data_IF_393777804565
#
_entry.id   IF_393777804565
#
_cell.length_a   1.000
_cell.length_b   1.000
_cell.length_c   1.000
_cell.angle_alpha   90.00
_cell.angle_beta   90.00
_cell.angle_gamma   90.00
#
_symmetry.space_group_name_H-M   'P 1'
#
loop_
_entity.id
_entity.type
_entity.pdbx_description
1 polymer ?
#
# COMPACT_ATOMS: atom_id res chain seq x y z
N UNK A 1 37.39 -3.26 45.80
CA UNK A 1 36.89 -4.26 44.40
C UNK A 1 35.65 -3.42 43.52
N UNK A 2 36.09 -3.09 42.41
CA UNK A 2 35.23 -2.07 41.81
C UNK A 2 33.92 -2.45 41.45
N UNK A 3 33.32 -1.04 41.22
CA UNK A 3 31.97 -1.19 41.29
C UNK A 3 32.12 -1.31 39.64
N UNK A 4 31.47 -2.50 39.64
CA UNK A 4 30.94 -2.59 37.81
C UNK A 4 30.17 -1.67 37.21
N UNK A 5 30.74 -0.77 36.36
CA UNK A 5 29.62 0.17 36.10
C UNK A 5 28.84 -0.82 35.44
N UNK A 6 27.67 -0.40 35.57
CA UNK A 6 26.15 -0.99 35.15
C UNK A 6 26.02 -0.37 33.84
N UNK A 7 26.25 -1.11 32.39
CA UNK A 7 26.33 -0.75 31.08
C UNK A 7 24.58 -0.32 30.83
N UNK A 8 24.43 0.86 30.45
CA UNK A 8 23.32 1.11 30.67
C UNK A 8 23.54 1.79 28.84
N UNK A 9 22.70 1.48 28.18
CA UNK A 9 22.77 1.85 25.99
C UNK A 9 21.60 2.42 26.77
N UNK A 10 21.73 4.09 25.87
CA UNK A 10 20.28 4.91 25.63
C UNK A 10 20.12 4.71 24.27
N UNK A 11 19.20 4.20 23.63
CA UNK A 11 18.64 4.00 22.37
C UNK A 11 17.54 5.63 21.68
N UNK A 12 18.35 6.10 21.13
CA UNK A 12 17.21 7.05 20.59
C UNK A 12 16.32 6.71 19.32
N UNK A 13 14.88 6.17 19.82
CA UNK A 13 14.20 5.78 18.83
C UNK A 13 12.98 6.82 18.23
N UNK A 14 13.72 7.19 16.52
CA UNK A 14 12.84 7.99 15.97
C UNK A 14 11.35 7.07 15.05
N UNK A 15 10.48 7.12 15.51
CA UNK A 15 8.74 6.70 15.01
C UNK A 15 8.10 7.33 14.15
N UNK A 16 8.63 8.53 13.87
CA UNK A 16 8.24 9.18 12.79
C UNK A 16 9.21 10.82 13.21
N UNK A 17 8.83 11.81 12.23
CA UNK A 17 9.53 13.05 12.29
C UNK A 17 9.18 14.12 13.75
N UNK A 18 7.79 13.59 14.18
CA UNK A 18 7.24 14.02 14.88
C UNK A 18 7.26 13.51 16.56
N UNK A 19 8.03 12.39 16.32
CA UNK A 19 7.92 11.17 17.48
C UNK A 19 9.09 10.42 17.88
N UNK A 20 9.81 11.15 18.59
CA UNK A 20 11.11 10.86 19.02
C UNK A 20 11.01 10.48 20.13
N UNK A 21 11.74 9.60 20.88
CA UNK A 21 11.90 9.15 22.20
C UNK A 21 12.96 8.79 22.40
N UNK A 22 13.42 8.28 24.02
CA UNK A 22 14.59 7.69 24.11
C UNK A 22 13.95 6.84 25.44
N UNK A 23 15.22 5.52 24.88
CA UNK A 23 15.00 4.31 25.57
C UNK A 23 16.43 3.91 25.91
N UNK A 24 16.02 3.93 27.80
CA UNK A 24 17.75 3.40 28.17
C UNK A 24 17.27 1.60 28.71
N UNK A 25 18.07 0.95 28.18
CA UNK A 25 17.84 -0.68 28.45
C UNK A 25 19.71 -0.95 29.21
N UNK A 26 19.51 -1.56 30.10
CA UNK A 26 20.28 -2.37 31.11
C UNK A 26 20.90 -3.43 30.23
N UNK A 27 20.32 -4.53 29.88
CA UNK A 27 20.22 -5.62 29.08
C UNK A 27 20.06 -5.82 27.50
N UNK A 28 21.11 -6.19 26.62
CA UNK A 28 20.23 -6.04 25.68
C UNK A 28 20.16 -7.05 25.20
N UNK A 29 19.23 -7.90 24.29
CA UNK A 29 19.11 -9.42 24.10
C UNK A 29 19.99 -9.69 22.92
N UNK A 30 20.53 -11.18 23.13
CA UNK A 30 21.71 -11.96 22.27
C UNK A 30 20.95 -11.96 20.70
N UNK A 31 19.80 -11.58 20.76
CA UNK A 31 19.09 -11.90 19.11
C UNK A 31 18.90 -10.91 18.24
N UNK A 32 18.53 -9.94 17.47
CA UNK A 32 17.90 -9.21 16.69
C UNK A 32 16.00 -9.61 17.15
N UNK A 33 15.38 -11.08 16.89
CA UNK A 33 14.27 -10.85 17.02
C UNK A 33 13.81 -10.53 18.31
N UNK A 34 14.48 -11.30 19.16
CA UNK A 34 14.03 -10.67 20.93
C UNK A 34 14.57 -9.26 21.07
N UNK A 35 15.17 -8.70 20.71
CA UNK A 35 15.58 -7.26 20.47
C UNK A 35 13.88 -6.33 19.99
N UNK A 36 13.46 -6.79 18.60
CA UNK A 36 12.62 -6.32 18.35
C UNK A 36 11.12 -6.65 19.40
N UNK A 37 11.02 -8.17 19.74
CA UNK A 37 10.23 -8.43 20.94
C UNK A 37 10.36 -7.19 21.72
N UNK A 38 11.27 -6.90 22.50
CA UNK A 38 11.61 -5.92 23.80
C UNK A 38 11.33 -4.58 23.10
N UNK A 39 11.71 -4.01 21.90
CA UNK A 39 11.00 -2.81 21.21
C UNK A 39 9.39 -2.65 21.42
N UNK A 40 8.58 -3.65 20.86
CA UNK A 40 7.47 -3.78 20.75
C UNK A 40 7.18 -3.46 22.09
N UNK A 41 7.34 -4.22 22.96
CA UNK A 41 6.67 -4.30 24.56
C UNK A 41 7.07 -3.06 25.01
N UNK A 42 8.07 -2.23 24.93
CA UNK A 42 8.45 -0.82 25.58
C UNK A 42 7.60 0.37 24.87
N UNK A 43 7.93 0.20 23.41
CA UNK A 43 7.08 1.11 23.05
C UNK A 43 5.42 1.14 22.84
N UNK A 44 4.90 0.39 22.95
CA UNK A 44 3.45 -0.43 22.81
C UNK A 44 3.07 -0.47 21.21
N UNK A 45 3.83 -0.92 20.47
CA UNK A 45 3.37 -1.15 19.22
C UNK A 45 3.08 -2.42 18.45
N UNK A 46 2.33 -2.64 17.86
CA UNK A 46 1.49 -3.47 17.43
C UNK A 46 2.03 -3.99 15.86
N UNK A 47 2.26 -5.33 15.34
CA UNK A 47 2.39 -5.61 13.71
C UNK A 47 3.85 -5.50 13.80
N UNK A 48 4.25 -5.92 12.55
CA UNK A 48 5.98 -6.62 12.49
C UNK A 48 6.53 -5.11 12.41
N UNK A 49 7.69 -5.49 12.37
CA UNK A 49 9.02 -4.05 12.82
C UNK A 49 9.66 -4.35 11.96
N UNK A 50 10.40 -3.43 11.05
CA UNK A 50 11.70 -2.84 10.86
C UNK A 50 12.20 -2.09 11.51
N UNK A 51 13.36 -2.10 11.69
CA UNK A 51 14.35 -1.46 12.87
C UNK A 51 15.66 -1.16 12.02
N UNK A 52 16.12 0.18 11.56
CA UNK A 52 17.43 0.25 11.26
C UNK A 52 17.67 1.13 11.75
N UNK A 53 19.83 1.15 11.92
CA UNK A 53 20.58 1.87 12.85
C UNK A 53 20.91 3.02 11.98
N UNK A 54 21.85 3.97 12.63
CA UNK A 54 22.78 4.94 11.99
C UNK A 54 23.84 4.65 11.95
N UNK A 55 24.68 4.20 11.30
CA UNK A 55 26.21 3.88 11.47
C UNK A 55 27.00 5.16 10.74
N UNK A 56 27.91 5.07 12.29
CA UNK A 56 29.09 6.48 12.19
C UNK A 56 29.44 6.36 11.19
N UNK A 57 30.35 5.10 10.35
CA UNK A 57 31.04 4.81 9.65
C UNK A 57 30.71 5.59 8.56
N UNK A 58 29.40 5.19 8.02
CA UNK A 58 29.24 5.72 6.68
C UNK A 58 28.21 7.06 6.97
N UNK A 59 28.53 8.23 7.40
CA UNK A 59 27.99 9.44 7.75
C UNK A 59 26.58 9.38 8.03
N UNK A 60 26.06 8.71 9.33
CA UNK A 60 25.08 8.30 9.74
C UNK A 60 23.53 7.34 8.95
N UNK A 61 23.79 7.06 7.85
CA UNK A 61 23.22 6.42 6.68
C UNK A 61 22.15 4.81 7.88
N UNK A 62 21.15 5.13 7.43
CA UNK A 62 20.44 4.33 7.77
C UNK A 62 20.29 2.92 7.38
N UNK A 63 20.55 1.53 7.98
CA UNK A 63 21.32 0.55 7.33
C UNK A 63 20.19 -0.66 8.55
N UNK A 64 19.52 -1.38 7.40
CA UNK A 64 18.40 -2.85 8.39
C UNK A 64 19.63 -3.60 9.41
N UNK A 65 19.06 -3.17 10.49
CA UNK A 65 19.82 -4.23 11.69
C UNK A 65 18.95 -5.48 11.39
N UNK A 66 20.24 -6.23 11.41
CA UNK A 66 20.48 -7.73 11.05
C UNK A 66 20.60 -8.31 12.07
N UNK A 67 21.99 -7.85 12.95
CA UNK A 67 22.62 -8.53 14.05
C UNK A 67 22.70 -7.29 15.16
N UNK A 68 22.58 -8.02 16.08
CA UNK A 68 22.97 -6.87 17.60
C UNK A 68 24.53 -6.62 17.85
N UNK A 69 25.50 -7.48 17.12
CA UNK A 69 26.92 -7.04 17.13
C UNK A 69 27.01 -6.06 16.20
N UNK A 70 25.63 -5.08 14.98
CA UNK A 70 26.13 -3.70 14.28
C UNK A 70 25.96 -3.01 14.80
N UNK A 71 24.98 -2.64 16.86
CA UNK A 71 25.36 -1.29 17.06
C UNK A 71 26.22 -1.25 18.28
N UNK A 72 26.57 0.25 17.96
CA UNK A 72 27.73 0.88 19.10
C UNK A 72 27.63 0.42 20.67
N UNK A 73 28.33 0.76 20.96
CA UNK A 73 28.14 0.00 22.60
C UNK A 73 27.44 0.49 23.63
N UNK A 74 27.49 2.42 23.54
CA UNK A 74 27.36 3.50 24.42
C UNK A 74 26.00 3.71 24.04
N UNK A 75 25.38 3.88 22.64
CA UNK A 75 24.28 4.62 22.51
C UNK A 75 24.21 4.35 20.64
N UNK A 76 22.59 4.52 20.65
CA UNK A 76 22.67 3.70 18.97
C UNK A 76 21.19 4.78 18.63
N UNK A 77 21.08 5.30 17.50
CA UNK A 77 20.23 6.25 17.27
C UNK A 77 19.44 4.87 16.23
N UNK A 78 17.81 4.67 16.45
CA UNK A 78 17.20 3.54 15.64
C UNK A 78 16.30 4.78 15.19
N UNK A 79 15.81 4.29 13.80
CA UNK A 79 14.19 4.40 13.25
C UNK A 79 13.78 2.84 13.33
N UNK A 80 12.51 3.44 13.88
CA UNK A 80 11.87 1.76 13.59
C UNK A 80 10.07 2.09 13.14
N UNK A 81 10.62 1.23 12.00
CA UNK A 81 9.55 1.47 10.92
C UNK A 81 7.87 0.24 11.25
N UNK A 82 7.06 0.33 11.79
CA UNK A 82 6.47 -0.23 11.61
C UNK A 82 5.55 -1.24 9.96
N UNK A 83 5.97 -2.27 9.76
CA UNK A 83 5.55 -2.82 8.48
C UNK A 83 4.40 -2.46 8.84
N UNK A 84 3.58 -1.26 8.30
CA UNK A 84 2.50 -1.10 7.74
C UNK A 84 2.47 -1.94 6.28
N UNK A 85 1.23 -2.70 5.99
CA UNK A 85 1.60 -3.16 4.44
C UNK A 85 1.30 -2.05 3.83
N UNK A 86 1.96 -1.42 3.08
CA UNK A 86 2.37 -0.67 1.80
C UNK A 86 3.09 0.76 2.23
N UNK A 87 5.16 0.90 1.39
CA UNK A 87 5.00 1.58 0.16
C UNK A 87 5.02 3.01 0.63
N UNK A 88 6.09 3.92 0.84
CA UNK A 88 6.82 3.93 -0.65
C UNK A 88 8.12 5.11 -0.43
N UNK A 89 9.13 5.19 -1.79
CA UNK A 89 9.75 6.05 -1.79
C UNK A 89 11.03 6.86 -1.15
N UNK A 90 12.11 7.46 -1.41
CA UNK A 90 12.37 7.61 -3.21
C UNK A 90 13.88 8.38 -3.20
N UNK A 91 14.51 8.11 -4.50
CA UNK A 91 15.69 9.03 -5.33
C UNK A 91 17.19 8.44 -5.71
N UNK A 92 18.07 8.74 -6.54
CA UNK A 92 17.60 9.72 -7.42
C UNK A 92 18.70 9.33 -8.40
N UNK A 93 18.36 9.22 -9.90
CA UNK A 93 18.91 9.70 -10.91
C UNK A 93 20.54 9.27 -11.24
N UNK A 94 21.02 8.66 -12.35
CA UNK A 94 22.06 8.97 -13.34
C UNK A 94 22.34 7.96 -14.58
N UNK A 95 22.45 8.81 -15.63
CA UNK A 95 22.60 8.21 -17.10
C UNK A 95 23.45 7.50 -17.51
N UNK A 96 23.33 6.82 -19.02
CA UNK A 96 24.21 6.18 -19.44
C UNK A 96 25.14 4.79 -19.17
N UNK A 97 25.07 3.63 -20.13
CA UNK A 97 25.29 3.85 -21.99
C UNK A 97 24.56 2.40 -22.62
N UNK A 98 24.04 2.55 -23.70
CA UNK A 98 23.75 1.93 -24.82
C UNK A 98 24.66 0.65 -25.68
N UNK A 99 24.53 -0.39 -25.82
CA UNK A 99 25.03 -0.85 -26.64
C UNK A 99 24.41 -2.34 -27.56
N UNK A 100 23.60 -2.37 -28.21
CA UNK A 100 22.99 -2.88 -29.20
C UNK A 100 22.95 -4.38 -29.74
N UNK A 101 22.39 -4.80 -30.77
CA UNK A 101 22.02 -6.05 -31.31
C UNK A 101 20.85 -6.96 -30.61
N UNK A 102 20.42 -7.86 -31.45
CA UNK A 102 19.26 -7.32 -32.84
C UNK A 102 17.89 -8.65 -32.94
N UNK A 103 17.21 -8.07 -33.84
CA UNK A 103 16.05 -9.10 -34.31
C UNK A 103 15.19 -9.47 -33.27
N UNK A 104 13.93 -9.23 -33.95
CA UNK A 104 12.75 -10.36 -33.47
C UNK A 104 12.34 -10.58 -35.07
N UNK A 105 11.76 -11.78 -35.20
CA UNK A 105 10.54 -11.82 -35.61
C UNK A 105 9.61 -12.93 -35.47
N UNK A 106 8.57 -13.11 -33.98
CA UNK A 106 7.15 -13.72 -34.10
C UNK A 106 7.36 -14.95 -34.28
N UNK A 107 7.31 -15.82 -32.27
CA UNK A 107 6.78 -17.16 -31.83
C UNK A 107 6.17 -16.89 -30.89
N UNK A 108 4.72 -17.32 -30.89
CA UNK A 108 4.04 -17.69 -29.51
C UNK A 108 4.36 -18.93 -29.04
N UNK A 109 5.79 -18.98 -28.08
CA UNK A 109 6.00 -20.11 -27.33
C UNK A 109 6.01 -20.15 -26.27
N UNK A 110 4.75 -21.23 -25.68
CA UNK A 110 5.13 -21.36 -24.07
C UNK A 110 6.05 -21.63 -23.94
N UNK A 111 6.66 -20.29 -22.82
CA UNK A 111 7.94 -20.34 -21.86
C UNK A 111 8.08 -21.31 -20.78
N UNK A 112 8.39 -22.64 -20.77
CA UNK A 112 8.35 -23.73 -20.18
C UNK A 112 9.97 -23.84 -20.11
N UNK A 113 10.09 -24.34 -18.43
CA UNK A 113 11.85 -24.68 -18.20
C UNK A 113 12.17 -25.62 -18.77
N UNK A 114 13.31 -25.70 -18.91
CA UNK A 114 14.43 -26.98 -20.05
C UNK A 114 14.09 -27.78 -19.06
N UNK A 115 13.92 -29.20 -19.49
CA UNK A 115 14.57 -30.18 -18.46
C UNK A 115 15.61 -31.28 -19.30
N UNK A 116 16.50 -31.76 -18.88
CA UNK A 116 17.10 -30.84 -17.39
C UNK A 116 17.10 -29.30 -17.58
N UNK A 117 17.11 -28.79 -16.79
CA UNK A 117 17.75 -27.49 -16.45
C UNK A 117 18.92 -27.21 -16.31
N UNK A 118 19.57 -26.14 -17.34
CA UNK A 118 20.82 -26.00 -17.37
C UNK A 118 21.57 -24.91 -16.54
N UNK A 119 22.77 -25.74 -15.08
CA UNK A 119 23.31 -24.92 -14.51
C UNK A 119 23.86 -23.56 -15.25
N UNK A 120 23.86 -22.60 -14.43
CA UNK A 120 24.62 -21.29 -15.02
C UNK A 120 26.45 -21.21 -14.93
N UNK A 121 26.82 -21.32 -15.57
CA UNK A 121 28.45 -20.88 -14.89
C UNK A 121 28.85 -19.91 -13.64
N UNK A 122 28.93 -20.08 -12.75
CA UNK A 122 29.35 -19.06 -11.65
C UNK A 122 30.71 -18.67 -11.39
N UNK A 123 31.03 -18.15 -9.79
CA UNK A 123 32.05 -18.23 -9.77
C UNK A 123 33.26 -19.62 -8.66
N UNK A 124 32.64 -20.11 -8.64
CA UNK A 124 32.75 -22.05 -8.13
C UNK A 124 32.91 -22.88 -8.62
N UNK A 125 32.89 -22.40 -10.06
CA UNK A 125 33.27 -22.77 -11.09
C UNK A 125 34.81 -23.14 -11.59
N UNK A 126 35.24 -21.76 -10.98
CA UNK A 126 36.65 -21.67 -11.35
C UNK A 126 37.54 -21.99 -9.92
N UNK A 127 36.91 -22.26 -8.71
CA UNK A 127 37.81 -22.65 -7.75
C UNK A 127 37.51 -24.58 -7.65
N UNK A 128 37.34 -25.04 -8.81
CA UNK A 128 37.57 -26.14 -8.89
C UNK A 128 38.68 -27.43 -9.15
N UNK A 129 39.31 -26.59 -8.53
CA UNK A 129 40.98 -27.50 -9.00
C UNK A 129 41.50 -27.64 -7.91
N UNK A 130 40.82 -27.39 -6.80
CA UNK A 130 42.01 -27.84 -5.22
C UNK A 130 40.80 -28.70 -4.34
N UNK A 131 41.15 -29.95 -3.77
CA UNK A 131 40.25 -30.54 -3.00
C UNK A 131 40.04 -30.47 -1.75
N UNK A 132 39.37 -29.21 -1.34
CA UNK A 132 39.40 -29.06 0.23
C UNK A 132 37.56 -28.88 0.02
N UNK A 133 37.06 -29.55 1.12
CA UNK A 133 35.72 -29.28 1.39
C UNK A 133 35.42 -27.95 1.97
N UNK A 134 35.46 -26.83 0.66
CA UNK A 134 35.23 -25.09 1.25
C UNK A 134 33.56 -25.31 1.56
N UNK A 135 34.06 -24.51 3.30
CA UNK A 135 32.42 -23.71 4.00
C UNK A 135 32.45 -23.15 2.90
N UNK A 136 30.78 -22.80 2.62
CA UNK A 136 30.03 -22.22 0.96
C UNK A 136 30.11 -20.94 1.87
N UNK A 137 31.13 -19.59 1.59
CA UNK A 137 31.01 -18.26 1.80
C UNK A 137 29.59 -18.14 1.90
N UNK A 138 29.02 -16.79 2.74
CA UNK A 138 27.99 -16.17 1.86
C UNK A 138 27.57 -15.31 1.12
N UNK A 139 28.87 -15.05 0.23
CA UNK A 139 28.78 -14.10 -0.98
C UNK A 139 28.81 -15.37 -1.91
N UNK A 140 29.35 -16.37 -2.14
CA UNK A 140 29.88 -17.20 -3.03
C UNK A 140 28.20 -17.91 -3.28
N UNK A 141 27.67 -17.97 -2.41
CA UNK A 141 26.12 -18.49 -2.04
C UNK A 141 25.49 -17.93 -2.63
N UNK A 142 25.31 -16.26 -2.66
CA UNK A 142 24.60 -15.45 -3.04
C UNK A 142 24.57 -15.35 -4.51
N UNK A 143 25.89 -15.48 -5.22
CA UNK A 143 26.18 -15.42 -6.77
C UNK A 143 25.61 -16.46 -7.16
N UNK A 144 25.62 -17.36 -6.86
CA UNK A 144 25.21 -18.58 -7.33
C UNK A 144 23.66 -18.65 -7.31
N UNK A 145 23.17 -18.08 -6.73
CA UNK A 145 21.57 -17.83 -6.53
C UNK A 145 21.03 -17.00 -7.54
N UNK A 146 21.75 -15.60 -7.48
CA UNK A 146 22.05 -14.52 -8.58
C UNK A 146 21.82 -14.68 -9.99
N UNK A 147 22.79 -15.81 -10.30
CA UNK A 147 22.94 -16.33 -11.84
C UNK A 147 21.84 -17.37 -11.74
N UNK A 148 21.22 -18.31 -10.77
CA UNK A 148 20.37 -18.95 -11.12
C UNK A 148 19.29 -18.45 -11.24
N UNK A 149 18.49 -17.36 -10.48
CA UNK A 149 17.48 -16.48 -10.99
C UNK A 149 17.36 -15.50 -12.06
N UNK A 150 18.41 -15.46 -12.22
CA UNK A 150 18.28 -14.66 -14.42
C UNK A 150 18.53 -16.07 -15.19
N UNK A 151 18.95 -16.93 -15.00
CA UNK A 151 18.76 -18.10 -15.85
C UNK A 151 17.67 -18.10 -15.99
N UNK A 152 16.38 -18.49 -14.60
CA UNK A 152 15.19 -19.12 -14.59
C UNK A 152 14.12 -17.92 -15.24
N UNK A 153 14.50 -16.45 -15.09
CA UNK A 153 13.65 -15.44 -15.27
C UNK A 153 13.55 -15.29 -16.91
N UNK A 154 14.63 -15.99 -17.62
CA UNK A 154 14.61 -15.88 -18.99
C UNK A 154 13.60 -17.32 -19.49
N UNK A 155 12.83 -18.08 -18.80
CA UNK A 155 12.28 -18.84 -19.36
C UNK A 155 10.70 -18.75 -18.71
N UNK A 156 10.97 -18.56 -17.07
CA UNK A 156 9.64 -18.28 -16.18
C UNK A 156 9.88 -17.51 -15.23
N UNK A 157 9.48 -15.77 -15.24
CA UNK A 157 9.51 -15.10 -14.76
C UNK A 157 8.67 -15.41 -13.45
N UNK A 158 7.95 -16.41 -13.79
CA UNK A 158 6.89 -16.42 -12.58
C UNK A 158 6.66 -17.99 -11.99
N UNK A 159 7.84 -18.73 -11.32
CA UNK A 159 8.22 -20.14 -11.17
C UNK A 159 6.82 -20.89 -10.20
N UNK A 160 6.97 -22.27 -10.88
CA UNK A 160 5.90 -22.54 -9.82
C UNK A 160 6.68 -23.64 -8.82
N UNK A 161 6.20 -23.99 -7.78
CA UNK A 161 7.14 -24.40 -6.87
C UNK A 161 7.56 -25.61 -7.49
N UNK A 162 6.60 -26.55 -8.48
CA UNK A 162 7.67 -27.66 -8.57
C UNK A 162 8.84 -27.34 -9.38
N UNK A 163 8.92 -25.68 -10.50
CA UNK A 163 9.79 -25.48 -10.71
C UNK A 163 11.41 -25.30 -10.16
N UNK A 164 11.00 -25.07 -9.20
CA UNK A 164 11.98 -24.54 -7.44
C UNK A 164 12.85 -26.37 -7.52
N UNK A 165 12.17 -27.07 -7.20
CA UNK A 165 12.60 -28.60 -6.87
C UNK A 165 13.22 -28.85 -8.05
N UNK A 166 12.76 -28.58 -9.81
CA UNK A 166 13.69 -29.67 -10.70
C UNK A 166 15.32 -28.63 -10.43
N UNK A 167 15.32 -27.19 -10.43
CA UNK A 167 16.38 -26.31 -10.36
C UNK A 167 17.61 -27.22 -9.29
N UNK A 168 16.72 -26.66 -8.12
CA UNK A 168 17.66 -26.87 -6.66
C UNK A 168 18.01 -28.48 -7.04
N UNK A 169 17.19 -29.47 -7.45
CA UNK A 169 18.21 -30.70 -7.56
C UNK A 169 19.04 -30.83 -9.31
N UNK A 170 18.75 -30.14 -9.87
CA UNK A 170 19.53 -30.09 -11.25
C UNK A 170 20.78 -29.35 -10.20
N UNK A 171 21.27 -28.81 -9.13
CA UNK A 171 21.71 -27.44 -9.07
C UNK A 171 22.98 -29.05 -8.23
N UNK A 172 22.58 -29.49 -7.24
CA UNK A 172 23.12 -30.69 -6.52
C UNK A 172 23.65 -31.88 -7.52
N UNK A 173 23.09 -32.21 -8.44
CA UNK A 173 23.59 -33.39 -8.84
C UNK A 173 24.71 -32.80 -9.81
N UNK A 174 24.61 -31.63 -10.30
CA UNK A 174 25.68 -31.26 -10.87
C UNK A 174 26.75 -30.95 -9.99
N UNK A 175 26.60 -30.32 -8.88
CA UNK A 175 27.59 -29.77 -7.96
C UNK A 175 27.36 -30.68 -6.27
N UNK A 176 27.87 -31.92 -6.30
CA UNK A 176 27.32 -32.58 -5.31
C UNK A 176 27.75 -32.00 -3.76
N UNK A 177 29.25 -31.36 -3.85
CA UNK A 177 29.66 -30.81 -2.58
C UNK A 177 28.73 -29.60 -2.40
N UNK A 178 27.63 -28.49 -3.05
CA UNK A 178 26.75 -28.02 -2.47
C UNK A 178 25.77 -28.44 -1.26
N UNK A 179 25.55 -29.99 -0.89
CA UNK A 179 24.21 -30.72 -0.91
C UNK A 179 24.98 -30.45 0.96
N UNK A 180 23.88 -29.41 1.51
CA UNK A 180 23.77 -29.38 2.67
C UNK A 180 24.03 -30.51 3.65
N UNK A 181 24.61 -30.77 4.88
CA UNK A 181 25.68 -31.73 5.72
C UNK A 181 23.73 -31.79 6.33
N UNK A 182 23.37 -32.97 6.76
CA UNK A 182 22.50 -33.69 7.96
C UNK A 182 20.68 -33.37 6.85
N UNK A 183 21.11 -32.87 5.73
CA UNK A 183 19.70 -33.10 4.92
C UNK A 183 19.68 -33.89 3.83
N UNK A 184 18.16 -34.76 4.48
CA UNK A 184 17.54 -36.24 3.57
C UNK A 184 18.19 -36.01 1.99
N UNK A 185 17.89 -34.89 1.25
CA UNK A 185 17.31 -34.45 0.37
C UNK A 185 18.66 -33.40 -0.45
N UNK A 186 19.36 -32.54 0.65
CA UNK A 186 20.14 -31.98 0.37
C UNK A 186 20.66 -30.75 -0.76
N UNK A 187 18.91 -31.11 -1.22
CA UNK A 187 18.21 -29.30 -2.24
C UNK A 187 17.78 -28.62 -1.37
N UNK A 188 17.05 -29.36 -0.34
CA UNK A 188 16.33 -27.99 0.28
C UNK A 188 15.92 -26.84 0.27
N UNK A 189 16.89 -26.48 0.84
CA UNK A 189 17.40 -24.71 1.81
C UNK A 189 17.99 -24.26 0.28
N UNK A 190 18.52 -24.99 -0.50
CA UNK A 190 18.29 -23.95 -2.29
C UNK A 190 17.09 -23.84 -2.88
N UNK A 191 16.59 -24.54 -2.71
CA UNK A 191 14.90 -24.42 -2.89
C UNK A 191 14.45 -22.97 -2.78
N UNK A 192 14.25 -23.12 -1.25
CA UNK A 192 14.62 -22.20 0.22
C UNK A 192 15.07 -20.62 -0.70
N UNK A 193 16.15 -20.57 -0.49
CA UNK A 193 17.06 -19.35 -0.82
C UNK A 193 16.86 -19.19 -2.38
N UNK A 194 16.42 -19.94 -2.92
CA UNK A 194 16.34 -19.63 -4.12
C UNK A 194 15.00 -18.47 -4.74
N UNK A 195 13.81 -19.45 -3.98
CA UNK A 195 12.64 -18.96 -4.34
C UNK A 195 12.33 -17.29 -3.30
N UNK A 196 13.22 -17.17 -2.12
CA UNK A 196 13.43 -15.82 -2.24
C UNK A 196 14.41 -14.95 -2.99
N UNK A 197 15.54 -15.50 -3.23
CA UNK A 197 16.10 -14.79 -4.13
C UNK A 197 15.81 -14.86 -5.61
N UNK A 198 14.33 -15.52 -6.21
CA UNK A 198 13.91 -14.90 -7.19
C UNK A 198 13.13 -13.68 -6.75
N UNK A 199 12.33 -13.71 -6.17
CA UNK A 199 11.33 -13.01 -5.40
C UNK A 199 12.29 -11.51 -5.13
N UNK A 200 13.50 -10.90 -4.88
CA UNK A 200 14.16 -9.93 -4.75
C UNK A 200 14.95 -9.55 -6.61
N UNK A 201 14.96 -10.89 -7.31
CA UNK A 201 15.45 -10.36 -8.64
C UNK A 201 14.04 -9.76 -9.14
N UNK A 202 12.87 -10.58 -8.98
CA UNK A 202 12.06 -9.83 -9.49
C UNK A 202 11.69 -8.56 -9.26
N UNK A 203 11.77 -8.24 -8.08
CA UNK A 203 11.68 -6.79 -7.55
C UNK A 203 12.75 -6.04 -8.14
N UNK A 204 14.23 -6.53 -8.36
CA UNK A 204 15.28 -5.71 -9.06
C UNK A 204 14.98 -5.36 -10.02
N UNK A 205 14.25 -6.08 -10.95
CA UNK A 205 13.75 -6.19 -12.60
C UNK A 205 12.74 -5.43 -12.75
N UNK A 206 11.45 -5.21 -11.93
CA UNK A 206 10.46 -4.18 -11.71
C UNK A 206 10.99 -2.70 -11.10
N UNK A 207 12.11 -3.05 -10.65
CA UNK A 207 12.47 -1.56 -10.04
C UNK A 207 13.19 -0.86 -11.35
N UNK A 208 13.50 -2.19 -12.14
CA UNK A 208 14.43 -1.88 -13.03
C UNK A 208 13.30 -1.61 -14.82
N UNK A 209 12.26 -1.21 -14.45
CA UNK A 209 11.13 -0.91 -15.60
C UNK A 209 10.64 -2.14 -16.27
N UNK A 210 11.15 -3.54 -15.78
CA UNK A 210 10.79 -4.83 -16.46
C UNK A 210 9.42 -4.69 -16.59
N UNK A 211 8.56 -4.78 -17.34
CA UNK A 211 7.08 -5.45 -17.48
C UNK A 211 6.58 -6.24 -16.91
N UNK A 212 7.13 -7.22 -16.93
CA UNK A 212 6.95 -8.83 -16.15
C UNK A 212 6.05 -9.06 -14.85
N UNK A 213 5.90 -8.52 -14.08
CA UNK A 213 6.51 -8.51 -12.57
C UNK A 213 5.17 -8.02 -11.51
N UNK A 214 3.87 -7.21 -12.24
CA UNK A 214 3.27 -7.34 -11.21
C UNK A 214 2.25 -7.89 -11.09
N UNK A 215 1.89 -9.01 -10.78
CA UNK A 215 0.55 -9.94 -9.88
C UNK A 215 1.09 -10.50 -8.53
N UNK A 216 -0.24 -10.11 -7.58
CA UNK A 216 -0.17 -10.92 -6.24
C UNK A 216 0.74 -10.32 -5.19
N UNK A 217 0.23 -9.54 -4.23
CA UNK A 217 -0.24 -10.23 -2.56
C UNK A 217 -0.80 -9.23 -1.54
N UNK A 218 -2.23 -9.24 -1.99
CA UNK A 218 -2.79 -8.80 -0.60
C UNK A 218 -4.41 -9.20 -0.76
N UNK A 219 -4.94 -10.08 0.21
CA UNK A 219 -6.39 -10.09 1.38
C UNK A 219 -6.75 -11.25 0.86
N UNK A 220 -6.66 -12.30 2.24
CA UNK A 220 -7.19 -13.33 2.11
C UNK A 220 -9.08 -13.18 2.47
N UNK A 221 -9.57 -11.91 2.92
CA UNK A 221 -11.00 -12.35 3.48
C UNK A 221 -11.74 -11.23 1.81
N UNK A 222 -11.99 -11.75 1.17
CA UNK A 222 -13.12 -11.43 0.04
C UNK A 222 -13.13 -11.93 -1.06
N UNK A 223 -14.21 -12.30 -1.07
CA UNK A 223 -14.54 -13.12 -2.88
C UNK A 223 -13.48 -11.76 -3.48
N UNK A 224 -12.70 -12.11 -4.93
CA UNK A 224 -11.89 -11.57 -5.66
C UNK A 224 -11.38 -10.76 -5.35
N UNK A 225 -10.29 -10.14 -4.70
CA UNK A 225 -9.47 -9.02 -4.30
C UNK A 225 -9.11 -8.32 -6.09
N UNK A 226 -8.97 -9.05 -6.68
CA UNK A 226 -9.14 -9.02 -8.51
C UNK A 226 -10.08 -9.86 -8.90
N UNK A 227 -11.58 -9.26 -9.44
CA UNK A 227 -12.32 -10.05 -10.18
C UNK A 227 -11.76 -10.36 -11.46
N UNK A 228 -12.62 -11.44 -12.13
CA UNK A 228 -11.94 -11.82 -13.27
C UNK A 228 -13.61 -11.29 -14.11
N UNK A 229 -12.66 -11.64 -15.66
CA UNK A 229 -13.48 -10.82 -16.82
C UNK A 229 -14.38 -11.64 -16.87
N UNK A 230 -15.82 -10.81 -17.21
CA UNK A 230 -17.29 -11.27 -17.30
C UNK A 230 -17.00 -12.12 -18.14
N UNK A 231 -17.92 -13.43 -18.48
CA UNK A 231 -17.24 -13.90 -19.33
C UNK A 231 -18.13 -13.68 -20.53
N UNK A 232 -16.98 -14.58 -21.55
CA UNK A 232 -16.79 -14.05 -22.69
C UNK A 232 -16.17 -12.71 -23.42
N UNK A 233 -15.46 -12.40 -22.21
CA UNK A 233 -15.28 -10.67 -22.52
C UNK A 233 -13.33 -10.90 -22.31
N UNK A 234 -13.02 -10.17 -23.19
CA UNK A 234 -11.63 -10.08 -23.31
C UNK A 234 -11.20 -8.69 -22.91
N UNK A 235 -9.57 -8.52 -22.55
CA UNK A 235 -8.86 -7.46 -22.22
C UNK A 235 -9.63 -6.27 -23.61
N UNK A 236 -8.96 -6.59 -24.52
CA UNK A 236 -9.14 -5.74 -25.64
C UNK A 236 -11.05 -5.09 -25.69
N UNK A 237 -11.82 -6.23 -25.49
CA UNK A 237 -13.54 -5.57 -25.53
C UNK A 237 -13.72 -4.91 -24.03
N UNK A 238 -12.86 -4.59 -22.94
CA UNK A 238 -13.17 -3.89 -21.97
C UNK A 238 -12.53 -2.51 -22.27
N UNK A 239 -11.36 -2.50 -22.64
CA UNK A 239 -10.31 -1.67 -23.45
C UNK A 239 -10.80 -0.52 -24.50
N UNK A 240 -11.79 -1.13 -25.10
CA UNK A 240 -12.90 -0.68 -25.41
C UNK A 240 -14.16 0.16 -25.47
N UNK A 241 -14.93 -0.77 -24.09
CA UNK A 241 -15.76 0.11 -22.94
C UNK A 241 -15.04 1.15 -22.64
N UNK A 242 -13.43 0.90 -22.23
CA UNK A 242 -13.25 2.07 -21.47
C UNK A 242 -12.85 3.15 -22.27
N UNK A 243 -12.54 3.23 -23.41
CA UNK A 243 -12.61 4.13 -24.47
C UNK A 243 -13.78 4.96 -24.72
N UNK A 244 -14.39 4.31 -25.09
CA UNK A 244 -16.29 4.65 -25.06
C UNK A 244 -16.57 5.75 -24.23
N UNK A 245 -16.76 5.20 -23.13
CA UNK A 245 -16.47 5.91 -21.86
C UNK A 245 -15.80 6.76 -21.76
N UNK A 246 -14.88 7.29 -21.97
CA UNK A 246 -13.75 8.32 -21.80
C UNK A 246 -14.33 9.47 -22.83
N UNK A 247 -15.02 9.00 -24.21
CA UNK A 247 -15.85 10.08 -25.09
C UNK A 247 -17.19 10.11 -24.45
N UNK A 248 -17.81 9.24 -24.00
CA UNK A 248 -19.21 9.46 -22.98
C UNK A 248 -19.29 10.82 -22.33
N UNK A 249 -18.16 10.58 -21.58
CA UNK A 249 -17.81 11.62 -20.41
C UNK A 249 -17.58 12.95 -20.83
N UNK A 250 -17.08 13.22 -22.31
CA UNK A 250 -16.74 14.80 -22.63
C UNK A 250 -18.19 15.05 -23.55
N UNK A 251 -19.37 14.51 -23.59
CA UNK A 251 -20.67 15.15 -24.22
C UNK A 251 -20.97 15.87 -23.16
N UNK A 252 -21.78 17.21 -23.80
CA UNK A 252 -22.07 17.96 -23.08
C UNK A 252 -23.51 17.72 -21.97
N UNK A 253 -24.09 16.50 -23.24
CA UNK A 253 -25.54 15.63 -22.23
C UNK A 253 -24.71 14.29 -22.48
N UNK A 254 -23.90 13.86 -21.51
CA UNK A 254 -23.87 12.75 -20.89
C UNK A 254 -24.83 11.30 -20.79
N UNK A 255 -24.81 10.28 -21.29
CA UNK A 255 -25.62 9.06 -20.63
C UNK A 255 -25.27 8.73 -19.87
N UNK A 256 -25.73 8.74 -18.67
CA UNK A 256 -25.38 8.60 -17.11
C UNK A 256 -25.30 6.90 -16.82
N UNK A 257 -26.58 6.48 -17.48
CA UNK A 257 -27.31 5.05 -17.78
C UNK A 257 -26.24 4.08 -18.54
N UNK A 258 -25.39 5.11 -19.85
CA UNK A 258 -24.59 3.89 -20.42
C UNK A 258 -23.08 3.95 -19.64
N UNK A 259 -22.87 4.97 -19.38
CA UNK A 259 -22.05 5.24 -18.51
C UNK A 259 -21.81 4.29 -17.37
N UNK A 260 -22.55 4.49 -16.56
CA UNK A 260 -22.72 3.24 -15.10
C UNK A 260 -22.53 1.63 -15.99
N UNK A 261 -23.07 1.62 -17.22
CA UNK A 261 -23.27 0.22 -17.82
C UNK A 261 -21.41 -0.19 -17.80
N UNK A 262 -20.92 1.18 -18.66
CA UNK A 262 -19.68 0.72 -19.34
C UNK A 262 -18.42 0.69 -17.88
N UNK A 263 -19.07 1.40 -16.89
CA UNK A 263 -18.28 1.31 -15.73
C UNK A 263 -18.35 -0.01 -14.47
N UNK A 264 -19.47 -0.60 -14.78
CA UNK A 264 -19.90 -1.57 -14.06
C UNK A 264 -18.87 -3.35 -14.67
N UNK A 265 -19.18 -3.06 -15.83
CA UNK A 265 -18.60 -3.48 -17.07
C UNK A 265 -16.70 -3.87 -17.07
N UNK A 266 -16.01 -2.98 -16.97
CA UNK A 266 -15.11 -2.16 -16.59
C UNK A 266 -14.49 -2.54 -15.82
N UNK A 267 -15.29 -2.97 -14.41
CA UNK A 267 -14.65 -2.98 -12.84
C UNK A 267 -13.58 -4.11 -12.98
N UNK A 268 -13.33 -5.26 -13.37
CA UNK A 268 -12.14 -5.97 -13.64
C UNK A 268 -10.65 -5.79 -13.81
N UNK A 269 -10.84 -4.68 -15.01
CA UNK A 269 -10.18 -3.97 -16.05
C UNK A 269 -9.40 -3.07 -14.71
N UNK A 270 -10.25 -2.02 -14.41
CA UNK A 270 -9.66 -0.73 -13.63
C UNK A 270 -9.45 -1.02 -12.23
N UNK A 271 -10.50 -2.20 -11.63
CA UNK A 271 -9.56 -2.29 -10.37
C UNK A 271 -7.79 -3.23 -10.86
N UNK A 272 -8.02 -4.22 -11.53
CA UNK A 272 -6.89 -4.53 -12.12
C UNK A 272 -5.22 -3.38 -12.17
N UNK A 273 -5.74 -2.64 -12.80
CA UNK A 273 -5.15 -1.52 -12.88
C UNK A 273 -4.29 -0.59 -12.22
N UNK A 274 -5.79 -0.78 -11.03
CA UNK A 274 -5.50 0.47 -9.83
C UNK A 274 -4.24 -0.34 -8.80
N UNK A 275 -4.78 -1.51 -8.54
CA UNK A 275 -4.09 -2.28 -7.95
C UNK A 275 -2.76 -2.77 -8.09
N UNK A 276 -2.75 -3.09 -9.22
CA UNK A 276 -1.30 -3.99 -9.94
C UNK A 276 -0.47 -2.91 -10.57
N UNK A 277 -0.89 -1.32 -11.15
CA UNK A 277 -0.14 -0.34 -11.74
C UNK A 277 0.02 0.37 -10.82
N UNK A 278 -0.52 0.74 -9.67
CA UNK A 278 -1.00 1.96 -8.90
C UNK A 278 -0.47 3.34 -10.18
N UNK A 279 -0.94 3.65 -10.59
CA UNK A 279 -0.97 4.81 -11.33
C UNK A 279 -1.45 6.21 -10.56
N UNK A 280 -0.08 7.19 -10.95
CA UNK A 280 -0.65 8.39 -10.22
C UNK A 280 -2.25 8.71 -10.54
N UNK A 281 -2.56 9.31 -9.10
CA UNK A 281 -4.40 10.08 -9.52
C UNK A 281 -4.07 10.79 -11.23
N UNK A 282 -3.56 11.73 -11.28
CA UNK A 282 -3.81 12.23 -12.42
C UNK A 282 -3.84 11.43 -13.86
N UNK A 283 -3.58 10.50 -14.08
CA UNK A 283 -3.41 9.04 -14.34
C UNK A 283 -4.66 8.30 -14.57
N UNK A 284 -5.19 7.96 -13.40
CA UNK A 284 -6.05 7.20 -12.97
C UNK A 284 -7.55 8.44 -13.67
N UNK A 285 -7.54 9.50 -13.37
CA UNK A 285 -8.40 10.54 -13.69
C UNK A 285 -8.30 11.07 -15.33
N UNK A 286 -7.27 10.49 -16.19
CA UNK A 286 -7.15 10.79 -17.30
C UNK A 286 -7.95 9.31 -18.20
N UNK A 287 -7.43 7.84 -17.54
CA UNK A 287 -7.90 6.66 -18.35
C UNK A 287 -9.17 6.67 -17.70
N UNK A 288 -9.84 6.64 -16.17
CA UNK A 288 -11.03 6.82 -15.67
C UNK A 288 -11.86 7.82 -15.06
N UNK A 289 -12.02 8.95 -15.93
CA UNK A 289 -12.52 10.00 -15.51
C UNK A 289 -14.04 10.43 -14.62
N UNK A 290 -14.91 8.83 -14.98
CA UNK A 290 -15.88 9.04 -14.25
C UNK A 290 -15.78 8.73 -12.49
N UNK A 291 -14.62 7.78 -12.27
CA UNK A 291 -14.34 7.81 -11.14
C UNK A 291 -14.35 9.21 -10.45
N UNK A 292 -14.05 9.96 -10.95
CA UNK A 292 -14.37 11.31 -10.51
C UNK A 292 -15.64 11.92 -10.06
N UNK A 293 -16.91 11.38 -10.59
CA UNK A 293 -17.79 12.08 -10.19
C UNK A 293 -18.78 11.17 -9.45
N UNK A 294 -19.23 12.15 -8.17
CA UNK A 294 -20.12 11.99 -7.27
C UNK A 294 -21.07 9.96 -7.72
N UNK A 295 -21.63 10.04 -8.36
CA UNK A 295 -22.61 9.04 -8.62
C UNK A 295 -21.59 7.69 -9.19
N UNK A 296 -20.42 8.10 -9.00
CA UNK A 296 -19.54 7.05 -9.87
C UNK A 296 -18.59 6.50 -8.65
N UNK A 297 -18.30 7.82 -7.71
CA UNK A 297 -17.70 7.37 -6.34
C UNK A 297 -18.34 6.10 -5.38
N UNK A 298 -19.77 6.75 -5.50
CA UNK A 298 -20.74 5.80 -4.46
C UNK A 298 -20.80 4.56 -5.50
N UNK A 299 -20.99 4.14 -6.41
CA UNK A 299 -21.02 3.16 -7.32
C UNK A 299 -19.77 2.10 -7.28
N UNK A 300 -18.52 2.88 -7.36
CA UNK A 300 -16.96 1.95 -6.81
C UNK A 300 -16.97 1.57 -5.60
N UNK A 301 -17.32 2.60 -4.80
CA UNK A 301 -17.23 1.99 -3.18
C UNK A 301 -18.21 0.53 -3.02
N UNK A 302 -19.39 0.20 -3.41
CA UNK A 302 -20.08 -0.08 -3.78
C UNK A 302 -19.84 -1.81 -4.29
N UNK A 303 -19.17 -1.61 -5.25
CA UNK A 303 -18.27 -2.37 -5.92
C UNK A 303 -17.33 -3.21 -5.30
N UNK A 304 -16.69 -2.36 -4.46
CA UNK A 304 -15.37 -3.01 -3.78
C UNK A 304 -15.41 -3.80 -2.37
N UNK A 305 -16.13 -2.73 -1.59
CA UNK A 305 -16.81 -3.30 -0.38
C UNK A 305 -17.91 -3.87 -0.43
N UNK A 306 -18.62 -4.15 -1.60
CA UNK A 306 -20.18 -4.56 -1.45
C UNK A 306 -21.27 -4.22 -0.03
N UNK A 307 -21.15 -2.60 -0.12
CA UNK A 307 -21.87 -2.00 0.92
C UNK A 307 -22.45 -0.66 0.02
N UNK A 308 -23.22 -0.17 0.47
CA UNK A 308 -24.44 0.65 -0.18
C UNK A 308 -24.08 1.91 0.71
N UNK A 309 -22.58 2.68 0.81
CA UNK A 309 -22.44 3.47 1.83
C UNK A 309 -23.46 4.42 1.72
N UNK A 310 -24.23 5.31 0.57
CA UNK A 310 -24.88 6.49 0.91
C UNK A 310 -26.48 5.80 1.69
N UNK A 311 -26.56 4.68 1.50
CA UNK A 311 -28.20 4.20 1.90
C UNK A 311 -27.54 3.57 3.54
N UNK A 312 -26.17 3.26 3.86
CA UNK A 312 -26.23 2.24 4.93
C UNK A 312 -25.76 3.94 6.15
N UNK A 313 -25.33 5.19 5.65
CA UNK A 313 -24.81 6.10 5.86
C UNK A 313 -26.13 6.77 6.77
N UNK A 314 -26.98 6.89 5.63
CA UNK A 314 -28.14 7.59 6.02
C UNK A 314 -28.80 7.10 7.06
N UNK A 315 -29.29 5.81 6.84
CA UNK A 315 -29.85 4.74 7.69
C UNK A 315 -29.22 4.47 8.99
N UNK A 316 -28.02 4.53 9.61
CA UNK A 316 -27.32 5.15 10.93
C UNK A 316 -27.62 6.30 11.33
N UNK A 317 -27.65 7.55 10.48
CA UNK A 317 -27.83 8.69 11.25
C UNK A 317 -29.27 9.00 11.27
N UNK A 318 -30.18 8.44 10.79
CA UNK A 318 -31.65 7.81 11.15
C UNK A 318 -32.55 7.29 12.22
N UNK A 319 -31.49 6.03 12.73
CA UNK A 319 -31.12 5.43 13.59
C UNK A 319 -30.87 6.40 14.78
N UNK A 320 -30.30 7.67 14.77
CA UNK A 320 -29.54 7.93 15.87
C UNK A 320 -29.99 9.32 16.25
N UNK A 321 -30.90 9.46 15.54
CA UNK A 321 -31.91 10.67 15.95
C UNK A 321 -32.33 10.65 17.31
N UNK A 322 -33.34 9.83 17.13
CA UNK A 322 -34.22 9.92 18.79
C UNK A 322 -32.75 10.11 19.79
N UNK A 323 -31.74 9.45 19.70
CA UNK A 323 -30.65 9.70 20.88
C UNK A 323 -30.27 10.88 20.75
N UNK A 324 -30.73 11.80 19.73
CA UNK A 324 -30.06 13.01 19.87
C UNK A 324 -30.70 14.00 20.46
N UNK A 325 -31.96 13.50 20.05
CA UNK A 325 -33.62 14.20 20.60
C UNK A 325 -33.17 14.26 22.05
N UNK A 326 -33.22 13.08 22.55
CA UNK A 326 -33.18 12.71 24.27
C UNK A 326 -32.33 13.57 24.71
N UNK A 327 -31.53 14.14 24.48
CA UNK A 327 -30.11 14.86 25.17
C UNK A 327 -30.66 16.18 25.95
N UNK A 328 -29.90 16.07 27.49
CA UNK A 328 -30.91 16.89 28.34
C UNK A 328 -29.66 17.57 28.73
N UNK A 329 -29.60 18.82 29.94
CA UNK A 329 -28.85 19.68 30.26
C UNK A 329 -28.41 20.74 28.90
N UNK A 330 -26.82 21.54 29.13
CA UNK A 330 -26.61 22.24 28.71
C UNK A 330 -26.35 21.61 26.83
N UNK A 331 -25.38 20.63 27.06
CA UNK A 331 -25.62 19.72 25.19
C UNK A 331 -26.86 19.91 25.07
N UNK A 332 -27.90 19.00 25.47
CA UNK A 332 -29.62 19.68 25.33
C UNK A 332 -30.02 20.37 24.69
N UNK A 333 -29.46 21.40 25.26
CA UNK A 333 -29.70 22.93 24.80
C UNK A 333 -29.48 23.48 23.82
N UNK A 334 -28.24 23.35 23.58
CA UNK A 334 -27.69 23.71 22.55
C UNK A 334 -27.92 22.83 20.80
N UNK A 335 -28.14 21.54 21.18
CA UNK A 335 -29.26 20.83 20.44
C UNK A 335 -30.52 20.86 19.83
N UNK A 336 -31.59 21.42 21.34
CA UNK A 336 -32.47 22.26 20.67
C UNK A 336 -32.34 23.12 20.02
N UNK A 337 -31.72 23.82 20.17
CA UNK A 337 -31.29 25.56 19.18
C UNK A 337 -31.09 25.39 18.36
N UNK A 338 -30.18 24.18 17.19
CA UNK A 338 -29.82 23.43 16.23
C UNK A 338 -31.08 23.05 15.89
N UNK A 339 -32.01 22.36 16.24
CA UNK A 339 -33.26 21.68 15.51
C UNK A 339 -33.97 23.05 15.10
N UNK A 340 -34.81 24.08 16.32
CA UNK A 340 -35.08 25.20 16.46
C UNK A 340 -34.91 26.08 14.81
N UNK A 341 -33.15 25.85 14.15
CA UNK A 341 -33.43 26.47 12.68
C UNK A 341 -33.69 26.00 11.63
N UNK A 342 -34.19 24.81 11.81
CA UNK A 342 -35.41 24.09 10.76
C UNK A 342 -37.13 24.61 11.18
N UNK A 343 -37.80 24.46 9.76
CA UNK A 343 -39.08 24.13 9.97
C UNK A 343 -39.82 23.30 10.79
N UNK A 344 -40.88 23.68 11.10
CA UNK A 344 -41.42 23.09 12.44
C UNK A 344 -41.76 21.24 11.69
N UNK A 345 -41.90 21.24 10.88
CA UNK A 345 -41.54 19.80 10.03
C UNK A 345 -40.54 19.14 8.77
N UNK A 346 -39.77 19.24 9.84
CA UNK A 346 -38.19 19.10 8.91
C UNK A 346 -38.43 17.74 7.79
N UNK A 347 -38.00 17.74 6.68
CA UNK A 347 -37.83 16.67 5.96
C UNK A 347 -36.65 15.64 6.53
N UNK A 348 -36.49 14.16 6.06
CA UNK A 348 -35.16 13.78 6.84
C UNK A 348 -34.32 14.31 6.30
N UNK A 349 -33.71 14.64 4.96
CA UNK A 349 -32.46 15.21 5.14
C UNK A 349 -32.67 16.59 5.49
N UNK A 350 -33.12 17.23 6.21
CA UNK A 350 -33.16 18.23 7.03
C UNK A 350 -32.90 17.88 8.71
N UNK A 351 -33.48 16.69 9.05
CA UNK A 351 -33.12 16.02 10.28
C UNK A 351 -31.54 15.25 10.25
N UNK A 352 -31.47 14.70 9.33
CA UNK A 352 -29.83 14.37 8.93
C UNK A 352 -28.72 15.22 9.01
N UNK A 353 -29.09 16.38 8.90
CA UNK A 353 -28.00 17.62 8.96
C UNK A 353 -28.06 18.04 9.57
N UNK A 354 -29.58 18.69 10.50
CA UNK A 354 -28.72 18.79 12.15
C UNK A 354 -28.57 17.32 12.76
N UNK A 355 -28.31 16.24 12.49
CA UNK A 355 -28.21 15.41 13.42
C UNK A 355 -26.28 15.47 13.43
N UNK A 356 -25.97 15.83 12.16
CA UNK A 356 -24.28 15.86 11.26
C UNK A 356 -23.61 17.19 12.32
N UNK A 357 -24.57 18.49 12.21
CA UNK A 357 -24.08 19.77 12.99
C UNK A 357 -23.88 19.38 14.91
N UNK A 358 -24.54 18.63 15.09
CA UNK A 358 -24.70 18.44 16.75
C UNK A 358 -23.72 17.59 17.06
N UNK A 359 -23.30 16.62 15.97
CA UNK A 359 -22.06 15.20 16.48
C UNK A 359 -21.13 16.36 16.98
N UNK A 360 -20.77 17.47 16.73
CA UNK A 360 -19.22 18.00 17.70
C UNK A 360 -20.23 18.35 19.27
N UNK A 361 -21.60 18.90 18.96
CA UNK A 361 -21.77 19.25 20.49
C UNK A 361 -21.69 17.96 21.08
N UNK A 362 -21.99 16.55 20.50
CA UNK A 362 -22.39 15.54 21.15
C UNK A 362 -21.12 14.73 21.88
N UNK A 363 -20.03 15.15 21.05
CA UNK A 363 -18.55 14.29 21.41
C UNK A 363 -17.96 15.53 21.96
N UNK A 364 -18.62 16.91 22.21
CA UNK A 364 -17.68 17.61 23.09
C UNK A 364 -16.78 18.97 22.12
N UNK A 365 -16.47 18.53 21.06
CA UNK A 365 -15.82 19.27 20.45
C UNK A 365 -16.49 20.86 19.42
N UNK A 366 -15.83 21.68 19.34
CA UNK A 366 -16.23 23.12 18.82
C UNK A 366 -17.19 22.57 17.58
N UNK A 367 -18.41 22.88 17.65
CA UNK A 367 -19.31 23.11 16.62
C UNK A 367 -19.42 24.40 15.69
N UNK A 368 -18.46 25.37 16.27
CA UNK A 368 -18.59 26.34 14.84
C UNK A 368 -17.74 25.93 13.99
N UNK A 369 -16.65 25.13 14.36
CA UNK A 369 -15.64 24.06 13.14
C UNK A 369 -16.26 23.62 12.28
N UNK A 370 -18.08 23.04 11.84
CA UNK A 370 -18.30 22.29 11.38
C UNK A 370 -17.93 21.99 9.68
N UNK A 371 -17.47 23.26 9.45
CA UNK A 371 -16.68 22.86 8.29
C UNK A 371 -14.91 23.45 8.16
N UNK A 372 -14.06 22.39 8.64
CA UNK A 372 -13.02 22.64 8.60
C UNK A 372 -11.86 22.46 8.04
N UNK A 373 -11.35 22.79 7.48
CA UNK A 373 -10.47 22.12 6.26
C UNK A 373 -8.78 21.19 7.05
N UNK A 374 -8.45 20.38 6.59
CA UNK A 374 -7.74 19.56 7.06
C UNK A 374 -6.36 20.90 7.04
N UNK A 375 -5.51 20.39 8.44
CA UNK A 375 -4.39 21.25 8.09
C UNK A 375 -2.99 21.56 6.96
N UNK A 376 -2.96 20.38 6.29
CA UNK A 376 -3.00 20.82 4.87
C UNK A 376 -2.80 21.18 4.05
N UNK A 377 -4.36 22.16 4.05
CA UNK A 377 -4.86 23.37 3.74
C UNK A 377 -4.53 24.52 4.29
N UNK A 378 -4.55 24.58 5.29
CA UNK A 378 -4.10 26.11 6.52
C UNK A 378 -3.64 27.36 5.50
N UNK A 379 -3.02 27.04 4.43
CA UNK A 379 -2.48 28.10 3.46
C UNK A 379 -3.84 28.40 2.07
N UNK A 380 -4.50 27.97 1.72
CA UNK A 380 -5.48 27.46 0.99
C UNK A 380 -6.93 27.88 1.23
N UNK A 381 -7.27 29.39 1.23
CA UNK A 381 -9.02 29.67 1.45
C UNK A 381 -9.90 28.50 0.67
N UNK A 382 -10.46 28.06 1.26
CA UNK A 382 -11.74 27.17 0.55
C UNK A 382 -13.03 28.17 1.23
N UNK A 383 -13.80 28.22 0.48
CA UNK A 383 -15.17 28.78 0.89
C UNK A 383 -16.19 27.74 0.17
N UNK A 384 -17.49 26.98 0.68
CA UNK A 384 -18.14 26.46 0.57
C UNK A 384 -19.64 27.54 -0.12
N UNK A 385 -19.78 27.23 -1.48
CA UNK A 385 -20.61 28.48 -2.12
C UNK A 385 -22.08 27.79 -2.21
N UNK A 386 -23.17 27.94 -1.69
CA UNK A 386 -24.61 27.99 -1.55
C UNK A 386 -25.52 28.30 -2.81
N UNK A 387 -25.72 27.85 -3.09
CA UNK A 387 -26.73 29.00 -3.96
C UNK A 387 -28.24 28.27 -3.80
N UNK A 388 -28.86 29.42 -3.69
CA UNK A 388 -30.46 29.67 -2.99
C UNK A 388 -31.49 29.95 -3.77
N UNK A 389 -32.75 29.73 -3.31
CA UNK A 389 -34.00 30.35 -4.60
C UNK A 389 -33.92 31.89 -4.01
N UNK A 390 -34.30 32.33 -4.88
CA UNK A 390 -34.38 33.95 -4.74
C UNK A 390 -35.16 34.39 -3.83
N UNK A 391 -36.35 33.74 -3.20
CA UNK A 391 -37.43 33.47 -2.23
C UNK A 391 -37.34 33.61 -1.21
N UNK A 392 -36.03 32.90 -0.73
CA UNK A 392 -35.47 32.52 0.73
C UNK A 392 -34.44 33.65 1.34
N UNK A 393 -35.22 34.05 2.65
CA UNK A 393 -34.46 34.80 3.45
C UNK A 393 -32.68 34.48 4.09
N UNK A 394 -31.80 35.40 3.52
CA UNK A 394 -30.66 35.21 3.98
C UNK A 394 -30.51 35.39 5.14
N UNK A 395 -30.48 34.40 6.11
CA UNK A 395 -30.47 34.95 7.70
C UNK A 395 -28.26 34.29 8.07
N UNK A 396 -27.67 35.17 8.41
CA UNK A 396 -26.34 34.86 8.80
C UNK A 396 -26.41 33.64 9.36
N UNK A 397 -25.60 32.51 9.19
CA UNK A 397 -25.68 31.11 10.07
C UNK A 397 -26.49 30.01 9.48
N UNK A 398 -27.81 30.38 8.63
CA UNK A 398 -28.83 29.70 8.48
C UNK A 398 -28.35 28.87 7.46
N UNK A 399 -29.08 27.39 7.93
CA UNK A 399 -29.03 26.44 7.06
C UNK A 399 -30.15 25.82 5.65
N UNK A 400 -29.20 26.25 4.81
CA UNK A 400 -30.24 26.02 3.39
C UNK A 400 -30.33 24.65 3.30
N UNK A 401 -31.35 23.70 3.45
CA UNK A 401 -31.09 22.48 3.65
C UNK A 401 -31.25 22.17 2.02
N UNK A 402 -32.18 23.39 0.72
CA UNK A 402 -32.55 22.87 -0.41
C UNK A 402 -31.84 23.68 -1.06
N UNK A 403 -30.32 23.66 -1.30
CA UNK A 403 -29.91 24.42 -2.12
C UNK A 403 -30.19 24.00 -3.93
N UNK A 404 -30.29 24.94 -4.81
CA UNK A 404 -30.36 24.49 -5.60
C UNK A 404 -28.96 24.40 -6.57
N UNK A 405 -27.91 24.44 -5.83
CA UNK A 405 -26.19 23.97 -6.38
C UNK A 405 -25.13 24.06 -4.77
N UNK A 406 -24.59 22.99 -4.52
CA UNK A 406 -23.04 23.32 -3.88
C UNK A 406 -21.83 23.42 -4.23
N UNK A 407 -20.95 24.35 -4.29
CA UNK A 407 -19.79 24.52 -4.77
C UNK A 407 -18.88 25.24 -3.89
N UNK A 408 -17.55 24.05 -3.92
CA UNK A 408 -16.40 24.63 -3.00
C UNK A 408 -15.63 25.27 -4.17
N UNK A 409 -15.31 26.82 -4.05
CA UNK A 409 -14.56 27.52 -4.64
C UNK A 409 -12.84 27.53 -3.66
N UNK A 410 -12.27 27.65 -4.00
CA UNK A 410 -10.53 27.86 -3.95
C UNK A 410 -10.31 28.76 -4.43
N UNK A 411 -9.61 29.87 -3.50
CA UNK A 411 -8.83 31.12 -3.27
C UNK A 411 -7.91 30.66 -4.03
N UNK A 412 -7.17 31.40 -5.62
CA UNK A 412 -6.58 31.39 -6.39
C UNK A 412 -5.40 32.58 -6.81
N UNK A 413 -4.72 32.36 -5.60
CA UNK A 413 -3.93 33.61 -5.73
C UNK A 413 -2.73 33.68 -6.69
#
# INVERSE_FOLDING_TARGET
LGTQEKFIMLLRIILSENDIRIVATDNLPETADDFYMMLKTKLGLDGDLVVQYQDPEFDNELFNLSSMSELPKDKATLKVLIKLHHTDSNLDTISLSSSSLDESPHGSKTRQLPQPFVIPAFSFDAYHRDGALLDISKDMKSDILDKLAEAIYVHSPYPKPDEYDHVAQALINRHPRLKEPGSVNGWYCWKFSLKFKMGNFQQKLRVAGCSELKVNLRSRTSMNFLPDFPEGKTQSNLDQDRSAMVIEMKKRKADWKQIGKMMNNTFPLRRKEIVEEEPLVAQVKERWPALFSEQQVYAEFNRVVTKDLQVDFFEALDCHTPRFEAKKGSVGQTLTELVQQVDANPDAMAMRTIVLRGLPVLLGDDSSDFYNTDETWAQVSVGVLTVVHEDEQLISNQLHLHPMSTAMLREVL
#
